data_IF_410268147454
#
_entry.id   IF_410268147454
#
_cell.length_a   1.000
_cell.length_b   1.000
_cell.length_c   1.000
_cell.angle_alpha   90.00
_cell.angle_beta   90.00
_cell.angle_gamma   90.00
#
_symmetry.space_group_name_H-M   'P 1'
#
loop_
_entity.id
_entity.type
_entity.pdbx_description
1 polymer ?
#
# COMPACT_ATOMS: atom_id res chain seq x y z
N UNK A 1 -30.83 -50.62 -25.86
CA UNK A 1 -30.12 -50.36 -26.89
C UNK A 1 -29.57 -51.79 -27.01
N UNK A 2 -29.41 -51.88 -28.33
CA UNK A 2 -28.51 -53.01 -28.73
C UNK A 2 -29.57 -54.59 -29.05
N UNK A 3 -28.45 -55.79 -29.75
CA UNK A 3 -29.44 -56.90 -30.10
C UNK A 3 -29.92 -57.69 -28.81
N UNK A 4 -31.64 -57.88 -28.92
CA UNK A 4 -31.68 -58.90 -27.61
C UNK A 4 -31.95 -60.11 -28.06
N UNK A 5 -31.55 -61.48 -27.88
CA UNK A 5 -32.16 -62.46 -28.24
C UNK A 5 -33.52 -62.91 -27.71
N UNK A 6 -34.46 -63.01 -28.15
CA UNK A 6 -35.82 -63.61 -27.67
C UNK A 6 -35.88 -64.92 -28.19
N UNK A 7 -36.26 -65.78 -26.69
CA UNK A 7 -36.47 -67.24 -27.26
C UNK A 7 -37.94 -67.50 -26.54
N UNK A 8 -39.02 -68.13 -27.64
CA UNK A 8 -40.21 -68.11 -27.61
C UNK A 8 -40.63 -69.64 -27.27
N UNK A 9 -40.72 -69.90 -26.40
CA UNK A 9 -40.50 -71.42 -26.06
C UNK A 9 -42.25 -72.01 -25.75
N UNK A 10 -42.76 -72.81 -26.34
CA UNK A 10 -43.84 -73.90 -26.60
C UNK A 10 -43.48 -75.01 -25.39
N UNK A 11 -44.94 -75.30 -24.88
CA UNK A 11 -44.79 -76.63 -24.10
C UNK A 11 -46.28 -76.88 -24.05
N UNK A 12 -46.14 -78.48 -24.53
CA UNK A 12 -47.80 -79.17 -24.61
C UNK A 12 -47.69 -79.44 -22.83
N UNK A 13 -49.08 -80.26 -22.90
CA UNK A 13 -49.51 -80.04 -22.03
C UNK A 13 -49.54 -81.60 -21.72
N UNK A 14 -49.46 -82.27 -22.22
CA UNK A 14 -49.25 -84.21 -22.58
C UNK A 14 -48.60 -85.41 -21.60
N UNK A 15 -48.13 -86.22 -21.93
CA UNK A 15 -47.68 -87.17 -20.53
C UNK A 15 -46.01 -87.19 -20.92
N UNK A 16 -45.24 -86.45 -20.71
CA UNK A 16 -44.23 -86.04 -21.21
C UNK A 16 -43.47 -84.71 -21.32
N UNK A 17 -43.96 -84.36 -21.41
CA UNK A 17 -44.31 -82.41 -21.31
C UNK A 17 -43.10 -81.91 -22.69
N UNK A 18 -43.33 -82.12 -23.62
CA UNK A 18 -42.25 -81.75 -25.00
C UNK A 18 -42.41 -80.38 -24.99
N UNK A 19 -41.51 -79.77 -25.48
CA UNK A 19 -40.99 -78.17 -25.85
C UNK A 19 -40.33 -78.19 -26.98
N UNK A 20 -40.74 -77.36 -27.80
CA UNK A 20 -40.33 -76.14 -29.28
C UNK A 20 -40.03 -75.04 -28.98
N UNK A 21 -39.02 -74.60 -28.84
CA UNK A 21 -38.19 -73.43 -29.24
C UNK A 21 -37.90 -72.64 -30.52
N UNK A 22 -38.25 -71.17 -30.66
CA UNK A 22 -37.78 -70.30 -31.71
C UNK A 22 -37.30 -69.00 -31.43
N UNK A 23 -36.28 -69.21 -31.85
CA UNK A 23 -35.64 -67.75 -31.59
C UNK A 23 -35.09 -66.65 -32.83
N UNK A 24 -35.00 -65.18 -32.30
CA UNK A 24 -35.16 -64.26 -33.19
C UNK A 24 -34.32 -62.75 -32.50
N UNK A 25 -33.93 -62.10 -33.00
CA UNK A 25 -33.03 -61.20 -32.60
C UNK A 25 -33.47 -60.06 -33.20
N UNK A 26 -34.31 -59.32 -31.82
CA UNK A 26 -34.76 -58.04 -31.85
C UNK A 26 -33.72 -56.88 -31.73
N UNK A 27 -32.97 -56.09 -32.64
CA UNK A 27 -32.48 -55.02 -32.35
C UNK A 27 -33.08 -53.76 -32.04
N UNK A 28 -33.03 -53.00 -30.89
CA UNK A 28 -33.33 -51.51 -30.42
C UNK A 28 -31.93 -50.43 -31.16
N UNK A 29 -32.60 -49.56 -32.22
CA UNK A 29 -31.39 -48.74 -32.43
C UNK A 29 -31.71 -47.50 -31.11
N UNK A 30 -30.51 -46.92 -31.08
CA UNK A 30 -30.33 -45.73 -30.48
C UNK A 30 -31.10 -44.69 -31.13
N UNK A 31 -31.79 -43.24 -30.49
CA UNK A 31 -32.24 -42.62 -31.27
C UNK A 31 -31.08 -40.86 -29.68
N UNK A 32 -31.33 -40.27 -30.64
CA UNK A 32 -30.12 -39.31 -29.84
C UNK A 32 -31.06 -38.51 -28.85
N UNK A 33 -30.74 -39.08 -27.46
CA UNK A 33 -31.29 -37.58 -26.50
C UNK A 33 -30.46 -36.87 -26.73
N UNK A 34 -30.83 -35.00 -25.99
CA UNK A 34 -29.81 -33.99 -26.27
C UNK A 34 -29.29 -33.80 -24.43
N UNK A 35 -28.29 -33.36 -24.63
CA UNK A 35 -27.53 -33.40 -23.18
C UNK A 35 -28.44 -32.31 -22.51
N UNK A 36 -27.16 -32.50 -21.38
CA UNK A 36 -27.78 -31.42 -20.12
C UNK A 36 -26.57 -31.13 -19.62
N UNK A 37 -26.89 -30.03 -18.84
CA UNK A 37 -25.65 -29.43 -18.48
C UNK A 37 -26.22 -28.93 -16.49
N UNK A 38 -25.49 -28.52 -15.85
CA UNK A 38 -25.35 -28.41 -14.28
C UNK A 38 -25.06 -27.24 -14.39
N UNK A 39 -24.43 -26.59 -15.06
CA UNK A 39 -23.63 -25.45 -15.17
C UNK A 39 -21.93 -25.88 -14.99
N UNK A 40 -21.14 -24.51 -14.72
CA UNK A 40 -19.97 -24.78 -13.73
C UNK A 40 -19.16 -23.54 -13.34
N UNK A 41 -18.22 -23.81 -12.13
CA UNK A 41 -17.62 -23.01 -11.56
C UNK A 41 -16.18 -22.85 -11.65
N UNK A 42 -15.56 -21.36 -11.10
CA UNK A 42 -14.06 -20.85 -11.09
C UNK A 42 -13.94 -20.31 -10.08
N UNK A 43 -12.46 -20.53 -8.88
CA UNK A 43 -12.73 -19.68 -8.49
C UNK A 43 -11.28 -18.66 -8.66
N UNK A 44 -10.90 -17.81 -8.76
CA UNK A 44 -9.27 -17.15 -9.14
C UNK A 44 -9.35 -15.81 -8.43
N UNK A 45 -8.35 -15.40 -8.53
CA UNK A 45 -7.50 -13.96 -7.75
C UNK A 45 -8.11 -12.75 -8.68
N UNK A 46 -8.77 -11.85 -7.80
CA UNK A 46 -9.25 -10.69 -8.54
C UNK A 46 -8.22 -10.05 -9.98
N UNK A 47 -7.18 -10.19 -9.65
CA UNK A 47 -6.30 -9.74 -11.16
C UNK A 47 -5.51 -11.15 -11.99
N UNK A 48 -5.78 -12.23 -11.80
CA UNK A 48 -5.75 -12.87 -12.48
C UNK A 48 -6.91 -13.28 -13.38
N UNK A 49 -6.30 -13.84 -14.83
CA UNK A 49 -6.94 -14.43 -15.83
C UNK A 49 -7.18 -15.85 -15.72
N UNK A 50 -8.33 -15.99 -15.34
CA UNK A 50 -8.82 -17.41 -15.81
C UNK A 50 -8.41 -18.09 -17.08
N UNK A 51 -8.28 -19.36 -17.27
CA UNK A 51 -8.18 -20.19 -18.55
C UNK A 51 -9.32 -21.45 -18.35
N UNK A 52 -10.00 -21.54 -19.41
CA UNK A 52 -11.42 -22.93 -18.92
C UNK A 52 -10.36 -23.69 -19.60
N UNK A 53 -11.20 -25.24 -19.18
CA UNK A 53 -10.51 -26.25 -19.54
C UNK A 53 -11.33 -26.71 -20.78
N UNK A 54 -10.92 -28.30 -21.24
CA UNK A 54 -11.73 -28.82 -22.27
C UNK A 54 -12.25 -29.85 -21.52
N UNK A 55 -12.39 -30.14 -20.71
CA UNK A 55 -13.10 -31.02 -19.26
C UNK A 55 -14.82 -31.22 -19.30
N UNK A 56 -15.26 -31.93 -20.07
CA UNK A 56 -16.75 -31.92 -20.13
C UNK A 56 -17.11 -31.78 -18.61
N UNK A 57 -16.76 -32.19 -17.49
CA UNK A 57 -17.32 -32.16 -16.12
C UNK A 57 -17.51 -30.55 -15.80
N UNK A 58 -16.44 -29.81 -15.98
CA UNK A 58 -16.13 -28.28 -15.95
C UNK A 58 -17.46 -27.55 -16.66
N UNK A 59 -17.94 -28.22 -17.15
CA UNK A 59 -19.27 -27.53 -18.21
C UNK A 59 -20.36 -28.07 -17.77
N UNK A 60 -20.13 -28.81 -16.89
CA UNK A 60 -21.41 -30.37 -16.16
C UNK A 60 -22.41 -30.55 -17.26
N UNK A 61 -21.63 -31.14 -18.38
CA UNK A 61 -22.01 -31.69 -19.14
C UNK A 61 -22.72 -33.08 -18.78
N UNK A 62 -23.93 -33.47 -19.28
CA UNK A 62 -23.79 -34.91 -19.06
C UNK A 62 -24.93 -35.47 -20.32
N UNK A 63 -25.22 -36.81 -20.49
CA UNK A 63 -26.04 -37.56 -21.57
C UNK A 63 -26.25 -38.55 -20.90
N UNK A 64 -27.74 -39.20 -21.47
CA UNK A 64 -27.86 -40.44 -21.28
C UNK A 64 -27.56 -41.59 -22.51
N UNK A 65 -27.04 -40.83 -23.41
CA UNK A 65 -26.48 -41.67 -24.50
C UNK A 65 -25.06 -42.55 -24.67
N UNK A 66 -24.73 -43.28 -24.23
CA UNK A 66 -23.78 -43.64 -24.15
C UNK A 66 -22.54 -44.25 -25.43
N UNK A 67 -21.52 -42.84 -25.28
CA UNK A 67 -20.82 -43.03 -26.32
C UNK A 67 -20.50 -41.31 -26.50
N UNK A 68 -21.89 -40.86 -26.10
CA UNK A 68 -21.78 -38.82 -26.92
C UNK A 68 -20.86 -37.89 -25.73
N UNK A 69 -20.40 -37.48 -26.21
CA UNK A 69 -19.54 -36.41 -25.89
C UNK A 69 -19.48 -34.79 -26.30
N UNK A 70 -19.35 -33.99 -24.96
CA UNK A 70 -19.04 -32.52 -25.26
C UNK A 70 -18.39 -32.34 -26.64
N UNK A 71 -19.08 -31.75 -27.69
CA UNK A 71 -18.27 -31.41 -28.73
C UNK A 71 -18.12 -29.70 -29.20
N UNK A 72 -19.03 -29.26 -28.62
CA UNK A 72 -19.22 -27.99 -28.91
C UNK A 72 -20.05 -27.08 -27.59
N UNK A 73 -19.62 -25.88 -27.11
CA UNK A 73 -20.04 -24.48 -26.14
C UNK A 73 -20.90 -23.48 -26.53
N UNK A 74 -21.68 -23.22 -26.67
CA UNK A 74 -22.61 -22.01 -27.02
C UNK A 74 -22.66 -20.74 -26.10
N UNK A 75 -22.09 -20.08 -26.08
CA UNK A 75 -22.15 -18.59 -25.09
C UNK A 75 -23.01 -17.82 -25.47
N UNK A 76 -24.24 -18.27 -24.60
CA UNK A 76 -25.33 -17.65 -24.26
C UNK A 76 -25.71 -15.79 -23.90
N UNK A 77 -24.74 -16.12 -22.83
CA UNK A 77 -24.95 -14.83 -22.35
C UNK A 77 -23.64 -14.11 -21.77
N UNK A 78 -23.15 -12.98 -21.78
CA UNK A 78 -21.82 -12.71 -21.53
C UNK A 78 -21.77 -12.30 -19.79
N UNK A 79 -20.92 -12.06 -18.98
CA UNK A 79 -20.75 -11.40 -17.64
C UNK A 79 -21.07 -10.30 -17.80
N UNK A 80 -21.25 -9.60 -16.54
CA UNK A 80 -21.64 -8.52 -16.32
C UNK A 80 -20.60 -7.52 -15.94
N UNK A 81 -19.60 -8.32 -15.59
CA UNK A 81 -18.35 -7.68 -15.51
C UNK A 81 -16.99 -8.50 -16.03
N UNK A 82 -15.94 -7.83 -16.27
CA UNK A 82 -14.49 -8.47 -16.85
C UNK A 82 -15.38 -9.12 -18.24
N UNK A 83 -14.16 -9.70 -19.35
CA UNK A 83 -14.30 -9.85 -20.32
C UNK A 83 -14.19 -11.88 -20.71
N UNK A 84 -14.76 -11.98 -21.46
CA UNK A 84 -14.46 -13.49 -22.26
C UNK A 84 -13.68 -12.96 -23.16
N UNK A 85 -13.07 -13.78 -23.35
CA UNK A 85 -11.80 -13.88 -24.74
C UNK A 85 -11.50 -15.77 -25.32
N UNK A 86 -11.99 -15.11 -26.40
CA UNK A 86 -11.38 -16.70 -27.55
C UNK A 86 -10.14 -15.98 -28.42
N UNK A 87 -9.26 -16.70 -28.47
CA UNK A 87 -8.05 -16.18 -29.02
C UNK A 87 -7.35 -15.13 -28.91
N UNK A 88 -7.75 -14.27 -28.04
CA UNK A 88 -7.51 -12.81 -28.27
C UNK A 88 -8.44 -11.86 -28.26
N UNK A 89 -9.79 -12.01 -29.23
CA UNK A 89 -10.66 -11.96 -29.42
C UNK A 89 -11.69 -11.38 -28.53
N UNK A 90 -12.56 -10.37 -27.98
CA UNK A 90 -13.73 -10.58 -27.05
C UNK A 90 -14.80 -11.42 -27.58
N UNK A 91 -15.73 -12.15 -26.60
CA UNK A 91 -16.44 -13.31 -27.47
C UNK A 91 -18.20 -12.57 -27.36
N UNK A 92 -18.95 -12.71 -28.21
CA UNK A 92 -20.23 -12.57 -28.20
C UNK A 92 -20.86 -13.67 -27.91
N UNK A 93 -22.31 -12.86 -27.46
CA UNK A 93 -22.96 -14.39 -27.35
C UNK A 93 -23.53 -14.68 -28.48
N UNK A 94 -23.96 -16.36 -28.04
CA UNK A 94 -24.08 -16.41 -29.44
C UNK A 94 -22.59 -17.32 -30.04
N UNK A 95 -21.09 -17.12 -29.39
CA UNK A 95 -20.27 -17.62 -30.28
C UNK A 95 -20.01 -19.33 -29.82
N UNK A 96 -20.23 -19.78 -30.77
CA UNK A 96 -19.56 -21.67 -31.05
C UNK A 96 -18.28 -21.57 -30.28
N UNK A 97 -18.20 -22.36 -29.50
CA UNK A 97 -16.32 -22.83 -29.43
C UNK A 97 -16.60 -24.65 -29.31
N UNK A 98 -15.49 -24.89 -29.95
CA UNK A 98 -15.73 -26.54 -30.34
C UNK A 98 -14.52 -26.67 -28.46
N UNK A 99 -15.29 -27.58 -28.37
CA UNK A 99 -14.49 -28.54 -27.21
C UNK A 99 -13.01 -28.42 -26.96
N UNK A 100 -12.25 -28.80 -28.15
CA UNK A 100 -10.61 -29.35 -28.21
C UNK A 100 -10.11 -27.72 -28.19
N UNK A 101 -10.80 -26.17 -28.10
CA UNK A 101 -10.46 -25.56 -28.85
C UNK A 101 -10.47 -24.46 -26.93
N UNK A 102 -11.44 -25.13 -25.88
CA UNK A 102 -11.83 -24.17 -24.95
C UNK A 102 -10.34 -23.76 -24.47
N UNK A 103 -9.58 -24.50 -24.45
CA UNK A 103 -8.24 -23.90 -23.76
C UNK A 103 -8.18 -22.63 -24.27
N UNK A 104 -8.58 -21.92 -25.47
CA UNK A 104 -8.22 -21.00 -25.86
C UNK A 104 -9.40 -19.78 -25.30
N UNK A 105 -10.27 -20.21 -24.60
CA UNK A 105 -11.07 -19.50 -23.83
C UNK A 105 -10.80 -18.93 -22.73
N UNK A 106 -10.98 -17.52 -22.20
CA UNK A 106 -10.32 -17.28 -20.95
C UNK A 106 -11.46 -15.96 -20.80
N UNK A 107 -11.15 -15.89 -19.36
CA UNK A 107 -11.83 -14.65 -18.52
C UNK A 107 -10.71 -13.81 -17.61
N UNK A 108 -11.41 -12.58 -18.39
CA UNK A 108 -10.28 -11.24 -17.61
C UNK A 108 -11.22 -10.37 -16.73
N UNK A 109 -10.78 -10.99 -15.31
CA UNK A 109 -11.73 -9.52 -14.65
C UNK A 109 -11.33 -8.28 -14.92
N UNK A 110 -12.75 -7.43 -14.42
CA UNK A 110 -12.09 -6.05 -14.06
C UNK A 110 -11.03 -5.82 -12.79
N UNK A 111 -9.64 -5.16 -12.90
CA UNK A 111 -9.14 -4.94 -11.79
C UNK A 111 -10.13 -4.39 -10.11
N UNK A 112 -9.50 -5.37 -9.22
CA UNK A 112 -9.57 -5.12 -7.54
C UNK A 112 -11.07 -5.75 -7.92
N UNK A 113 -11.69 -6.35 -8.66
CA UNK A 113 -12.99 -7.06 -8.45
C UNK A 113 -13.49 -7.96 -7.19
N UNK A 114 -14.45 -7.74 -6.86
CA UNK A 114 -15.25 -8.46 -5.70
C UNK A 114 -16.47 -9.55 -5.88
N UNK A 115 -16.48 -10.24 -5.17
CA UNK A 115 -17.55 -11.07 -5.35
C UNK A 115 -17.65 -12.23 -6.14
N UNK A 116 -18.51 -12.29 -6.82
CA UNK A 116 -18.71 -13.31 -8.11
C UNK A 116 -19.71 -12.49 -9.50
N UNK A 117 -19.08 -13.54 -10.35
CA UNK A 117 -19.82 -12.92 -11.76
C UNK A 117 -20.36 -14.56 -12.61
N UNK A 118 -21.22 -13.88 -13.30
CA UNK A 118 -21.60 -15.27 -14.09
C UNK A 118 -22.11 -14.87 -15.46
N UNK A 119 -21.58 -16.07 -16.23
CA UNK A 119 -22.12 -16.14 -17.52
C UNK A 119 -23.16 -17.05 -17.88
N UNK A 120 -24.02 -17.42 -18.80
CA UNK A 120 -25.01 -18.75 -19.20
C UNK A 120 -23.77 -19.54 -20.70
N UNK A 121 -24.51 -20.57 -20.77
CA UNK A 121 -23.89 -21.23 -21.78
C UNK A 121 -24.39 -22.43 -22.26
N UNK A 122 -25.01 -22.69 -23.43
CA UNK A 122 -25.12 -24.06 -23.64
C UNK A 122 -24.89 -25.09 -24.64
N UNK A 123 -24.45 -26.66 -23.96
CA UNK A 123 -23.91 -27.69 -24.65
C UNK A 123 -24.01 -28.50 -25.83
N UNK A 124 -23.25 -28.92 -26.60
CA UNK A 124 -23.85 -29.47 -28.11
C UNK A 124 -22.95 -30.80 -27.62
N UNK A 125 -23.94 -32.04 -27.76
CA UNK A 125 -22.70 -33.29 -28.31
C UNK A 125 -22.71 -33.67 -29.73
N UNK A 126 -23.09 -33.37 -30.97
CA UNK A 126 -22.72 -32.91 -32.06
C UNK A 126 -24.13 -33.36 -33.41
N UNK A 127 -24.96 -33.40 -32.00
CA UNK A 127 -26.22 -33.87 -33.22
C UNK A 127 -27.39 -32.90 -32.18
N UNK A 128 -27.50 -32.60 -31.20
CA UNK A 128 -28.36 -32.16 -30.41
C UNK A 128 -27.96 -30.97 -29.71
N UNK A 129 -28.38 -29.79 -29.27
CA UNK A 129 -28.57 -28.82 -28.10
C UNK A 129 -28.81 -29.04 -26.90
N UNK A 130 -28.40 -28.84 -25.35
CA UNK A 130 -29.33 -28.61 -24.07
C UNK A 130 -30.28 -27.88 -24.55
N UNK A 131 -31.24 -28.01 -23.64
CA UNK A 131 -32.87 -27.91 -23.80
C UNK A 131 -32.63 -26.45 -22.91
N UNK A 132 -32.01 -26.47 -21.65
CA UNK A 132 -31.43 -25.44 -20.59
C UNK A 132 -30.44 -24.88 -20.84
N UNK A 133 -29.99 -23.50 -20.65
CA UNK A 133 -28.95 -22.96 -20.68
C UNK A 133 -28.28 -23.74 -19.63
N UNK A 134 -26.99 -23.64 -19.25
CA UNK A 134 -26.20 -24.24 -17.78
C UNK A 134 -25.97 -22.45 -17.31
N UNK A 135 -24.87 -22.68 -15.68
CA UNK A 135 -24.63 -20.99 -15.53
C UNK A 135 -23.04 -21.26 -15.28
N UNK A 136 -22.02 -20.67 -15.72
CA UNK A 136 -20.56 -20.92 -15.15
C UNK A 136 -20.44 -19.67 -14.03
N UNK A 137 -20.39 -19.54 -12.86
CA UNK A 137 -19.82 -18.91 -12.00
C UNK A 137 -18.73 -19.04 -11.63
N UNK A 138 -17.95 -17.68 -11.89
CA UNK A 138 -16.62 -16.89 -11.45
C UNK A 138 -16.60 -16.23 -10.33
N UNK A 139 -15.86 -17.07 -8.82
CA UNK A 139 -15.73 -16.36 -7.87
C UNK A 139 -14.12 -16.05 -7.29
N UNK A 140 -14.53 -14.54 -6.98
CA UNK A 140 -13.21 -13.81 -7.08
C UNK A 140 -12.74 -14.07 -5.42
N UNK A 141 -11.40 -14.29 -5.27
CA UNK A 141 -10.82 -14.39 -3.94
C UNK A 141 -9.84 -12.92 -3.87
N UNK A 142 -9.92 -11.90 -2.87
CA UNK A 142 -9.36 -10.84 -2.64
C UNK A 142 -7.55 -11.16 -2.49
N UNK A 143 -6.90 -10.01 -3.70
CA UNK A 143 -5.61 -9.92 -3.23
C UNK A 143 -5.17 -8.42 -2.64
N UNK A 144 -4.41 -8.82 -1.51
CA UNK A 144 -3.97 -7.96 -1.40
C UNK A 144 -2.90 -6.36 -2.16
N UNK A 145 -3.91 -5.21 -2.37
CA UNK A 145 -3.12 -4.41 -3.31
C UNK A 145 -2.08 -3.40 -2.60
N UNK A 146 -1.29 -2.71 -3.17
CA UNK A 146 -0.35 -1.76 -2.53
C UNK A 146 -1.20 -0.33 -2.15
N UNK A 147 -0.79 0.28 -1.18
CA UNK A 147 -1.53 1.71 -1.08
C UNK A 147 -1.08 2.99 -2.32
N UNK A 148 -1.93 3.46 -2.84
CA UNK A 148 -1.24 4.22 -4.04
C UNK A 148 -1.82 6.22 -3.26
N UNK A 149 -0.51 6.72 -3.87
CA UNK A 149 0.12 8.48 -3.27
C UNK A 149 -1.77 8.83 -3.81
N UNK A 150 -2.20 9.48 -2.97
CA UNK A 150 -3.63 10.26 -3.61
C UNK A 150 -3.29 11.70 -4.01
N UNK A 151 -2.77 12.47 -2.81
CA UNK A 151 -2.23 13.48 -2.79
C UNK A 151 -1.29 13.76 -2.66
N UNK A 152 -0.28 14.89 -3.25
CA UNK A 152 1.28 15.14 -3.26
C UNK A 152 1.30 16.01 -1.52
N UNK A 153 2.23 15.90 -0.93
CA UNK A 153 2.71 16.80 0.23
C UNK A 153 3.40 17.57 -0.85
N UNK A 154 2.90 18.94 -0.54
CA UNK A 154 3.13 20.66 -0.90
C UNK A 154 4.98 20.53 0.33
N UNK A 155 5.81 21.63 -0.34
CA UNK A 155 6.91 21.68 -0.27
C UNK A 155 6.43 22.51 1.50
N UNK A 156 7.27 23.15 2.66
CA UNK A 156 6.44 23.61 3.59
C UNK A 156 8.40 24.67 4.14
N UNK A 157 7.90 25.64 4.79
CA UNK A 157 8.64 26.17 5.87
C UNK A 157 8.15 26.07 6.97
N UNK A 158 9.45 26.46 7.94
CA UNK A 158 9.06 26.86 9.39
C UNK A 158 10.22 27.94 10.15
N UNK A 159 9.96 28.26 10.89
CA UNK A 159 11.30 28.95 11.77
C UNK A 159 11.70 27.97 12.79
N UNK A 160 13.03 28.34 12.90
CA UNK A 160 13.31 27.45 13.86
C UNK A 160 12.84 27.82 14.95
N UNK A 161 12.76 26.83 16.56
CA UNK A 161 12.10 27.42 17.59
C UNK A 161 10.38 27.79 17.59
N UNK A 162 10.01 27.48 16.15
CA UNK A 162 8.76 27.88 16.40
C UNK A 162 8.15 25.96 15.70
N UNK A 163 6.84 25.58 16.87
CA UNK A 163 6.10 24.87 16.37
C UNK A 163 5.61 24.24 15.18
N UNK A 164 6.37 23.18 14.80
CA UNK A 164 5.39 22.66 13.60
C UNK A 164 4.55 21.67 13.53
N UNK A 165 3.74 21.81 12.57
CA UNK A 165 3.04 20.86 12.39
C UNK A 165 2.12 20.71 11.07
N UNK A 166 1.83 19.33 10.83
CA UNK A 166 1.82 19.01 9.25
C UNK A 166 0.94 17.61 9.50
N UNK A 167 -0.51 17.87 9.13
CA UNK A 167 -1.25 16.42 9.12
C UNK A 167 -1.10 15.93 7.73
N UNK A 168 -0.87 14.53 7.36
CA UNK A 168 -0.70 13.78 5.94
C UNK A 168 -1.68 12.30 5.79
N UNK A 169 -3.17 13.09 6.72
CA UNK A 169 -4.33 11.96 6.81
C UNK A 169 -4.78 12.14 4.82
N UNK A 170 -4.89 10.91 4.31
CA UNK A 170 -5.40 11.22 3.11
C UNK A 170 -4.15 11.33 2.04
N UNK A 171 -3.18 11.58 2.48
CA UNK A 171 -1.98 11.51 1.63
C UNK A 171 -2.08 9.90 0.79
N UNK A 172 -2.31 8.64 1.36
CA UNK A 172 -2.47 7.56 0.30
C UNK A 172 -4.26 7.27 1.00
N UNK A 173 -4.09 6.49 -0.47
CA UNK A 173 -5.47 5.79 -0.26
C UNK A 173 -5.31 4.34 -0.29
N UNK A 174 -6.21 3.38 -0.18
CA UNK A 174 -6.05 2.09 -0.57
C UNK A 174 -7.30 1.90 -1.15
N UNK A 175 -7.49 0.76 -1.78
CA UNK A 175 -8.57 0.23 -2.83
C UNK A 175 -8.86 -1.00 -2.15
N UNK A 176 -8.11 -1.72 -0.66
CA UNK A 176 -9.11 -3.34 -0.42
C UNK A 176 -9.57 -2.30 0.83
N UNK A 177 -9.23 -0.95 0.85
CA UNK A 177 -9.52 -0.39 2.23
C UNK A 177 -9.20 -0.69 4.19
N UNK A 178 -8.05 -0.71 3.32
CA UNK A 178 -6.88 -1.36 4.53
C UNK A 178 -6.40 -0.37 5.08
N UNK A 179 -6.03 -0.62 6.66
CA UNK A 179 -5.71 0.29 7.16
C UNK A 179 -4.25 0.93 7.14
N UNK A 180 -3.99 2.11 7.09
CA UNK A 180 -2.79 2.54 6.95
C UNK A 180 -2.01 3.17 7.90
N UNK A 181 -0.85 2.73 7.84
CA UNK A 181 0.17 3.50 9.40
C UNK A 181 1.08 3.88 8.74
N UNK A 182 1.35 5.13 8.98
CA UNK A 182 2.51 6.54 8.83
C UNK A 182 3.49 6.20 9.30
N UNK A 183 4.92 6.81 8.14
CA UNK A 183 6.31 6.39 8.70
C UNK A 183 6.67 8.03 8.29
N UNK A 184 8.12 8.24 8.68
CA UNK A 184 8.57 9.75 8.25
C UNK A 184 10.60 8.84 8.23
N UNK A 185 10.78 9.74 7.61
CA UNK A 185 12.25 9.23 7.09
C UNK A 185 12.66 10.80 6.68
N UNK A 186 14.34 11.21 6.93
CA UNK A 186 15.03 12.43 6.59
C UNK A 186 14.49 13.84 7.14
N UNK A 187 13.33 13.60 8.12
CA UNK A 187 13.16 15.21 9.33
C UNK A 187 14.42 15.17 10.37
N UNK A 188 14.50 16.18 10.14
CA UNK A 188 15.04 16.82 11.63
C UNK A 188 14.96 16.01 12.74
N UNK A 189 15.87 15.80 13.98
CA UNK A 189 15.53 14.81 15.03
C UNK A 189 14.60 15.21 15.91
N UNK A 190 14.43 16.65 15.62
CA UNK A 190 13.30 17.51 17.00
C UNK A 190 12.10 16.64 16.26
N UNK A 191 11.49 16.53 15.11
CA UNK A 191 10.19 16.03 14.49
C UNK A 191 9.93 14.58 14.64
N UNK A 192 8.72 14.26 14.92
CA UNK A 192 8.03 12.81 14.94
C UNK A 192 6.90 12.50 14.27
N UNK A 193 6.19 11.44 13.89
CA UNK A 193 5.08 11.37 13.36
C UNK A 193 4.69 10.74 14.26
N UNK A 194 3.05 11.34 15.09
CA UNK A 194 2.21 10.09 15.59
C UNK A 194 0.76 10.39 15.13
N UNK A 195 0.43 8.92 14.62
CA UNK A 195 -1.02 8.57 13.89
C UNK A 195 -0.54 8.92 12.46
N UNK A 196 -1.14 10.33 11.88
CA UNK A 196 -1.02 11.06 10.99
C UNK A 196 -0.37 12.54 10.63
N UNK A 197 0.17 12.93 12.14
CA UNK A 197 0.41 14.57 12.29
C UNK A 197 2.19 14.15 12.65
N UNK A 198 2.77 14.85 12.02
CA UNK A 198 3.96 15.65 11.95
C UNK A 198 4.03 16.92 12.94
N UNK A 199 4.58 16.45 13.48
CA UNK A 199 5.15 17.83 14.71
C UNK A 199 6.29 17.71 15.37
N UNK A 200 6.96 18.98 16.09
CA UNK A 200 8.54 19.08 17.18
C UNK A 200 8.39 20.87 16.73
N UNK A 201 9.42 20.65 16.99
CA UNK A 201 10.09 21.87 17.48
C UNK A 201 11.46 21.94 16.59
N UNK A 202 11.58 22.58 15.56
CA UNK A 202 13.17 22.68 15.21
C UNK A 202 14.19 23.49 15.99
N UNK A 203 15.22 22.88 15.74
CA UNK A 203 16.18 24.46 17.02
C UNK A 203 17.38 24.62 15.70
N UNK A 204 18.46 25.48 16.04
CA UNK A 204 19.25 26.18 15.58
C UNK A 204 20.01 25.33 14.44
N UNK A 205 20.16 23.96 15.13
CA UNK A 205 21.16 22.60 14.36
C UNK A 205 20.46 22.05 13.24
N UNK A 206 18.45 22.74 13.31
CA UNK A 206 18.53 22.11 12.06
C UNK A 206 17.83 23.17 11.37
N UNK A 207 18.94 23.89 10.95
CA UNK A 207 18.31 25.25 10.03
C UNK A 207 18.65 24.64 9.01
N UNK A 208 18.13 24.74 7.24
CA UNK A 208 18.45 24.29 6.11
C UNK A 208 17.26 23.52 5.74
N UNK A 209 17.53 22.99 4.57
CA UNK A 209 16.76 22.31 4.06
C UNK A 209 16.56 20.72 4.31
N UNK A 210 15.27 20.36 4.44
CA UNK A 210 15.03 18.59 4.73
C UNK A 210 14.36 18.16 4.21
N UNK A 211 14.71 16.97 3.03
CA UNK A 211 13.77 16.39 2.36
C UNK A 211 13.16 15.14 3.17
N UNK A 212 11.71 15.12 3.48
CA UNK A 212 11.22 14.63 4.32
C UNK A 212 10.60 13.41 3.44
N UNK A 213 10.92 12.32 3.58
CA UNK A 213 10.15 10.56 2.75
C UNK A 213 8.47 10.40 4.27
N UNK A 214 7.69 10.62 3.28
CA UNK A 214 6.48 10.06 3.96
C UNK A 214 6.16 8.62 3.82
N UNK A 215 6.14 7.73 4.26
CA UNK A 215 5.39 6.39 3.83
C UNK A 215 4.70 5.99 4.76
N UNK A 216 3.48 5.40 3.51
CA UNK A 216 2.06 4.42 3.90
C UNK A 216 2.08 3.54 3.78
N UNK A 217 2.09 2.61 4.83
CA UNK A 217 2.28 0.96 4.92
C UNK A 217 0.46 0.44 5.65
N UNK A 218 -0.14 -0.44 4.49
CA UNK A 218 -0.88 -1.38 4.49
C UNK A 218 -1.03 -2.25 6.03
N UNK A 219 -2.19 -3.15 6.68
CA UNK A 219 -2.61 -3.94 6.98
C UNK A 219 -2.56 -5.43 6.51
N UNK A 220 -2.85 -5.25 5.44
CA UNK A 220 -3.49 -6.22 4.52
C UNK A 220 -2.19 -7.58 4.27
N UNK A 221 -2.85 -8.44 3.60
CA UNK A 221 -1.31 -9.40 3.71
C UNK A 221 -0.44 -9.34 2.66
N UNK A 222 1.12 -9.51 3.58
CA UNK A 222 2.36 -9.06 2.62
C UNK A 222 2.58 -7.73 3.25
N UNK A 223 1.68 -6.65 3.69
CA UNK A 223 2.01 -5.57 4.29
C UNK A 223 3.17 -4.46 3.38
N UNK A 224 1.89 -3.88 1.97
CA UNK A 224 2.92 -3.16 0.75
C UNK A 224 2.84 -2.03 1.17
N UNK A 225 3.73 -1.18 0.84
CA UNK A 225 3.65 0.32 0.99
C UNK A 225 3.77 1.59 -0.12
N UNK A 226 3.56 2.65 -0.29
CA UNK A 226 3.56 3.80 -1.23
C UNK A 226 4.15 4.91 -0.35
N UNK A 227 5.38 6.21 -0.95
CA UNK A 227 5.45 6.86 0.09
C UNK A 227 5.74 7.79 -0.78
N UNK A 228 6.08 9.12 -0.85
CA UNK A 228 5.62 10.76 -1.06
C UNK A 228 6.68 11.79 -0.18
N UNK A 229 7.18 12.31 -1.31
CA UNK A 229 8.45 13.64 -0.56
C UNK A 229 8.29 14.83 -0.54
N UNK A 230 8.86 15.61 0.31
CA UNK A 230 8.19 16.98 0.05
C UNK A 230 9.79 17.73 0.91
N UNK A 231 10.09 18.92 1.17
CA UNK A 231 11.11 19.19 1.06
C UNK A 231 10.36 20.72 2.57
N UNK A 232 10.81 20.21 3.68
CA UNK A 232 11.04 21.46 4.72
C UNK A 232 11.73 21.95 4.89
N UNK A 233 11.64 23.38 4.43
CA UNK A 233 12.98 24.30 4.71
C UNK A 233 12.69 25.05 6.13
N UNK A 234 13.69 25.16 7.02
CA UNK A 234 13.88 25.70 8.63
C UNK A 234 14.63 26.99 8.11
N UNK A 235 13.66 28.12 8.47
CA UNK A 235 14.57 29.15 8.36
C UNK A 235 15.37 29.71 10.12
N UNK A 236 16.46 30.23 9.87
CA UNK A 236 16.91 30.78 10.93
C UNK A 236 16.32 31.76 11.49
N UNK A 237 16.47 32.05 13.14
CA UNK A 237 16.30 32.97 13.87
C UNK A 237 16.85 33.49 14.59
N UNK A 238 17.18 34.71 14.76
CA UNK A 238 18.49 35.07 15.65
C UNK A 238 18.54 34.65 16.96
N UNK A 239 19.27 33.98 17.39
CA UNK A 239 19.95 33.29 18.83
C UNK A 239 20.39 34.94 19.49
N UNK A 240 20.39 35.01 20.96
CA UNK A 240 21.46 36.23 21.74
C UNK A 240 22.34 35.41 21.87
N UNK A 241 23.69 36.25 21.54
CA UNK A 241 24.98 35.26 22.28
C UNK A 241 24.98 35.10 23.68
N UNK A 242 25.77 34.23 24.52
CA UNK A 242 26.00 33.33 25.80
C UNK A 242 27.27 33.92 26.33
N UNK A 243 27.60 34.31 27.29
CA UNK A 243 28.90 34.58 27.80
C UNK A 243 28.62 32.78 28.70
N UNK A 244 30.02 32.16 28.34
CA UNK A 244 30.57 30.91 28.51
C UNK A 244 31.46 31.10 29.95
N UNK A 245 32.14 31.85 30.08
CA UNK A 245 33.15 32.26 31.17
C UNK A 245 33.05 32.60 32.36
N UNK A 246 33.66 32.35 33.60
CA UNK A 246 33.09 32.01 35.07
C UNK A 246 33.89 33.16 35.41
N UNK A 247 33.03 34.36 36.26
CA UNK A 247 33.50 35.50 36.61
C UNK A 247 34.95 35.22 37.24
N UNK A 248 35.69 36.33 37.71
CA UNK A 248 36.70 36.07 39.05
C UNK A 248 35.75 37.07 39.96
N UNK A 249 35.18 36.99 41.29
CA UNK A 249 34.47 37.81 42.22
C UNK A 249 35.36 38.27 43.08
N UNK A 250 36.96 37.53 43.57
CA UNK A 250 37.82 38.30 44.62
C UNK A 250 39.19 38.61 44.23
N UNK A 251 39.49 39.52 44.65
CA UNK A 251 41.02 39.69 44.39
C UNK A 251 41.28 40.72 45.67
N UNK A 252 42.91 40.59 46.12
CA UNK A 252 43.43 41.09 47.30
C UNK A 252 43.89 42.64 46.86
N UNK A 253 43.78 43.66 47.79
CA UNK A 253 44.57 44.85 47.61
C UNK A 253 46.26 44.40 46.73
N UNK A 254 46.50 45.11 45.86
CA UNK A 254 48.18 44.99 45.81
C UNK A 254 47.90 43.98 44.75
N UNK A 255 47.14 43.12 44.50
CA UNK A 255 47.32 41.85 43.88
C UNK A 255 46.69 42.48 42.17
N UNK A 256 47.44 41.97 41.38
CA UNK A 256 46.79 42.02 40.24
C UNK A 256 45.49 40.75 39.86
N UNK A 257 44.78 41.89 39.11
CA UNK A 257 43.20 41.27 38.68
C UNK A 257 43.43 40.95 37.15
N UNK A 258 42.71 39.77 36.80
CA UNK A 258 42.85 39.20 35.52
C UNK A 258 41.52 38.06 35.31
N UNK A 259 40.36 38.80 34.32
CA UNK A 259 39.42 37.83 33.34
C UNK A 259 39.32 37.91 32.16
N UNK A 260 38.98 37.13 31.91
CA UNK A 260 38.55 36.96 30.08
C UNK A 260 36.98 36.34 29.95
N UNK A 261 36.78 37.53 29.40
CA UNK A 261 35.18 37.24 29.20
C UNK A 261 35.58 36.34 27.55
N UNK A 262 34.43 35.13 27.84
CA UNK A 262 34.45 34.48 26.13
C UNK A 262 32.96 34.13 26.54
N UNK A 263 33.09 34.30 24.99
CA UNK A 263 31.10 34.15 24.44
C UNK A 263 31.45 33.11 23.22
N UNK A 264 29.88 32.63 23.46
CA UNK A 264 29.54 31.38 22.34
C UNK A 264 28.00 32.14 21.32
N UNK A 265 27.94 32.07 19.96
CA UNK A 265 26.76 32.88 19.49
C UNK A 265 26.60 31.62 18.97
N UNK A 266 25.12 30.90 18.88
CA UNK A 266 24.80 29.19 18.08
C UNK A 266 24.45 29.71 17.01
N UNK A 267 23.79 31.04 16.27
CA UNK A 267 24.13 31.32 14.66
C UNK A 267 25.60 31.54 13.65
N UNK A 268 26.41 31.37 14.97
CA UNK A 268 27.87 32.01 14.39
C UNK A 268 28.19 33.68 13.82
N UNK A 269 27.15 34.22 14.92
CA UNK A 269 27.50 35.93 14.73
C UNK A 269 28.81 36.37 15.05
N UNK A 270 29.38 37.65 14.48
CA UNK A 270 30.23 38.23 15.74
C UNK A 270 29.62 38.80 16.62
N UNK A 271 30.29 38.57 18.10
CA UNK A 271 29.88 38.90 18.82
C UNK A 271 30.71 40.42 19.55
N UNK A 272 30.25 40.95 20.02
CA UNK A 272 30.51 42.49 20.39
C UNK A 272 30.68 42.60 21.68
N UNK A 273 32.14 42.97 22.35
CA UNK A 273 32.09 43.28 24.04
C UNK A 273 31.41 44.50 24.24
N UNK A 274 31.49 44.99 25.32
CA UNK A 274 31.59 46.35 25.97
C UNK A 274 31.50 46.34 27.20
N UNK A 275 32.01 46.95 27.98
CA UNK A 275 31.75 47.43 28.93
C UNK A 275 31.14 48.45 29.74
N UNK A 276 29.93 48.41 30.14
CA UNK A 276 28.91 49.20 30.32
C UNK A 276 29.23 50.03 31.72
N UNK A 277 29.73 49.00 32.80
CA UNK A 277 29.80 49.67 33.86
C UNK A 277 31.61 48.60 34.64
N UNK A 278 32.49 49.40 34.48
CA UNK A 278 33.75 49.15 34.76
C UNK A 278 34.38 49.91 35.81
N UNK A 279 35.01 49.65 36.78
CA UNK A 279 35.57 50.46 38.21
C UNK A 279 36.62 51.14 37.33
N UNK A 280 37.44 52.47 38.43
CA UNK A 280 38.10 53.45 37.73
C UNK A 280 39.33 52.46 37.75
N UNK A 281 39.96 51.60 38.55
CA UNK A 281 40.85 51.15 38.63
C UNK A 281 41.45 49.41 37.71
N UNK A 282 40.42 49.38 36.90
CA UNK A 282 40.17 48.34 36.12
C UNK A 282 39.99 48.82 34.59
N UNK A 283 40.77 47.73 33.85
CA UNK A 283 40.55 48.17 31.56
C UNK A 283 40.00 47.36 31.16
N UNK A 284 39.00 47.33 30.73
CA UNK A 284 38.38 46.25 29.96
C UNK A 284 38.67 46.83 28.13
N UNK A 285 38.79 45.63 27.47
CA UNK A 285 39.74 45.57 26.19
C UNK A 285 38.91 44.46 25.65
N UNK A 286 37.81 45.57 24.57
CA UNK A 286 36.62 44.22 23.93
C UNK A 286 36.79 44.52 23.13
N UNK A 287 38.34 43.95 22.41
CA UNK A 287 38.70 43.15 21.48
C UNK A 287 39.13 41.73 21.85
N UNK A 288 39.62 41.60 23.56
CA UNK A 288 40.32 40.78 23.67
C UNK A 288 38.94 39.83 24.53
N UNK A 289 38.77 40.74 24.99
CA UNK A 289 37.91 40.61 26.41
C UNK A 289 38.19 40.38 27.73
N UNK A 290 39.17 41.28 27.94
CA UNK A 290 40.22 40.80 29.10
C UNK A 290 40.18 42.11 30.15
N UNK A 291 39.55 41.79 31.03
CA UNK A 291 39.53 42.69 32.21
C UNK A 291 40.18 42.43 33.19
N UNK A 292 41.07 43.50 33.19
CA UNK A 292 42.62 43.62 34.20
C UNK A 292 42.46 45.16 35.26
N UNK A 293 43.33 44.72 35.96
CA UNK A 293 43.53 45.72 37.23
C UNK A 293 44.08 45.39 38.09
N UNK A 294 44.55 46.45 39.05
CA UNK A 294 45.19 46.34 40.31
C UNK A 294 44.67 47.19 41.37
N UNK A 295 43.78 46.69 42.61
CA UNK A 295 43.17 47.42 43.21
C UNK A 295 43.86 47.71 44.49
N UNK A 296 44.08 49.21 44.76
CA UNK A 296 44.55 49.63 45.99
C UNK A 296 44.03 49.92 47.34
N UNK A 297 44.15 50.14 48.81
CA UNK A 297 43.59 50.25 49.77
C UNK A 297 42.61 50.76 50.02
N UNK A 298 42.06 51.99 48.88
CA UNK A 298 41.25 52.74 48.37
C UNK A 298 40.14 52.40 48.11
N UNK A 299 40.46 51.16 46.71
CA UNK A 299 39.49 49.72 46.16
C UNK A 299 39.34 48.94 47.06
N UNK A 300 39.04 48.94 48.54
CA UNK A 300 38.87 47.82 49.16
C UNK A 300 37.64 47.67 49.32
N UNK A 301 36.08 46.79 49.26
CA UNK A 301 34.91 46.58 48.96
C UNK A 301 34.27 46.08 47.81
N UNK A 302 32.94 46.32 47.63
CA UNK A 302 32.24 45.90 46.39
C UNK A 302 32.49 46.46 45.31
N UNK A 303 32.58 45.91 44.02
CA UNK A 303 32.30 47.01 43.16
C UNK A 303 31.69 46.12 42.14
N UNK A 304 30.50 46.71 41.29
CA UNK A 304 29.75 46.40 39.78
C UNK A 304 30.63 46.18 38.98
N UNK A 305 30.73 45.38 38.05
CA UNK A 305 31.57 44.97 36.64
C UNK A 305 30.01 44.69 35.85
N UNK A 306 29.63 45.75 35.02
CA UNK A 306 28.50 45.05 33.38
C UNK A 306 29.83 44.90 32.53
N UNK A 307 29.19 43.81 31.75
CA UNK A 307 29.80 43.41 30.01
C UNK A 307 28.71 42.44 29.66
N UNK A 308 28.52 43.69 28.36
CA UNK A 308 27.58 43.14 27.61
C UNK A 308 28.11 42.94 26.28
N UNK A 309 27.60 41.28 25.45
CA UNK A 309 27.90 41.09 24.47
C UNK A 309 26.51 40.96 23.68
N UNK A 310 26.84 41.13 22.68
CA UNK A 310 25.97 41.64 21.50
C UNK A 310 26.36 41.12 20.04
N UNK A 311 25.70 40.48 19.25
CA UNK A 311 25.41 40.03 18.18
C UNK A 311 25.22 40.86 16.89
N UNK A 312 25.06 42.19 17.50
CA UNK A 312 24.19 43.57 16.28
C UNK A 312 23.02 43.15 15.69
N UNK A 313 22.70 42.02 15.82
CA UNK A 313 21.34 41.52 15.05
C UNK A 313 19.97 41.64 16.21
N UNK A 314 20.03 42.88 17.17
CA UNK A 314 19.24 42.60 18.19
C UNK A 314 19.19 41.79 19.50
N UNK A 315 20.10 40.55 19.65
CA UNK A 315 20.87 39.87 20.54
C UNK A 315 21.51 40.62 21.67
N UNK A 316 21.34 40.54 22.28
CA UNK A 316 22.38 41.06 23.67
C UNK A 316 21.96 40.30 24.81
N UNK A 317 22.99 39.83 26.01
CA UNK A 317 23.23 39.53 27.39
C UNK A 317 24.45 39.99 28.01
#
# INVERSE_FOLDING_TARGET
VGAHTITVTCTDDGTGTLTASDQYVLTVTNVNDAPTTTGGAATIAEDATHTFTTTASDWGYTDVDSGDALVTVDITTLPATGTLRYGGADVSAGDDIAVGNLGGLTYVPVANANGAVTFTFKVNDGDAWSASAGTFTMTYTAVNDAPVVASTIADASTAEDSAYSLNVAGTCTDVDGDTLTYTISGAPNTLSISGTTISGTPVNANVGAHTITVTCTDDGTGTLSASDQYVLTVTNVNDAPTITSTAVTAVNEDAAYSYTVTTNDVDGDTVTLTGTTVPSWMSFNTNTGALTGTPTNSHVGSHSVVITASDGNSGSV
#
